data_IF_766290559892
#
_entry.id   IF_766290559892
#
_cell.length_a   1.000
_cell.length_b   1.000
_cell.length_c   1.000
_cell.angle_alpha   90.00
_cell.angle_beta   90.00
_cell.angle_gamma   90.00
#
_symmetry.space_group_name_H-M   'P 1'
#
loop_
_entity.id
_entity.type
_entity.pdbx_description
1 polymer ?
#
# COMPACT_ATOMS: atom_id res chain seq x y z
N UNK A 1 -36.39 32.62 -73.24
CA UNK A 1 -35.35 31.54 -73.25
C UNK A 1 -34.10 32.30 -73.41
N UNK A 2 -33.28 32.82 -72.11
CA UNK A 2 -31.71 33.24 -72.26
C UNK A 2 -31.55 34.36 -70.92
N UNK A 3 -31.95 34.15 -69.55
CA UNK A 3 -31.70 34.11 -68.61
C UNK A 3 -30.99 32.66 -67.69
N UNK A 4 -31.58 31.75 -67.90
CA UNK A 4 -30.83 30.43 -67.06
C UNK A 4 -29.62 30.27 -67.67
N UNK A 5 -29.13 30.39 -68.34
CA UNK A 5 -27.89 30.54 -69.09
C UNK A 5 -26.45 31.44 -68.64
N UNK A 6 -26.93 32.48 -68.13
CA UNK A 6 -25.76 33.39 -67.51
C UNK A 6 -25.81 33.53 -66.27
N UNK A 7 -27.00 32.66 -65.59
CA UNK A 7 -26.61 32.31 -64.12
C UNK A 7 -26.02 31.10 -63.89
N UNK A 8 -26.17 30.34 -64.54
CA UNK A 8 -25.12 28.57 -64.67
C UNK A 8 -24.01 29.02 -65.13
N UNK A 9 -23.57 29.56 -65.89
CA UNK A 9 -22.04 30.42 -65.76
C UNK A 9 -21.44 31.16 -64.96
N UNK A 10 -21.67 31.36 -63.46
CA UNK A 10 -21.01 32.26 -62.35
C UNK A 10 -20.99 31.08 -61.60
N UNK A 11 -22.06 30.45 -61.01
CA UNK A 11 -22.12 29.39 -60.78
C UNK A 11 -21.16 27.84 -60.63
N UNK A 12 -20.53 27.68 -62.01
CA UNK A 12 -19.47 26.85 -61.90
C UNK A 12 -18.20 27.11 -61.80
N UNK A 13 -17.98 28.41 -61.39
CA UNK A 13 -16.36 28.66 -60.93
C UNK A 13 -15.99 28.07 -59.63
N UNK A 14 -16.88 28.28 -58.69
CA UNK A 14 -17.05 27.50 -57.22
C UNK A 14 -16.37 26.53 -57.03
N UNK A 15 -17.07 25.50 -57.96
CA UNK A 15 -16.66 24.11 -57.26
C UNK A 15 -15.64 23.29 -57.70
N UNK A 16 -14.65 23.25 -56.63
CA UNK A 16 -13.42 22.07 -56.86
C UNK A 16 -12.06 22.99 -56.91
N UNK A 17 -11.77 24.16 -55.53
CA UNK A 17 -10.50 23.92 -55.44
C UNK A 17 -10.12 22.77 -54.32
N UNK A 18 -10.31 21.22 -55.11
CA UNK A 18 -9.91 19.98 -54.58
C UNK A 18 -8.28 20.54 -55.07
N UNK A 19 -7.57 20.64 -53.77
CA UNK A 19 -6.33 20.19 -53.44
C UNK A 19 -5.68 19.15 -54.53
N UNK A 20 -5.22 19.56 -56.13
CA UNK A 20 -4.58 18.73 -56.75
C UNK A 20 -3.12 17.79 -56.19
N UNK A 21 -3.68 17.06 -55.43
CA UNK A 21 -2.64 16.33 -54.82
C UNK A 21 -1.49 15.31 -55.97
N UNK A 22 -2.32 14.81 -57.25
CA UNK A 22 -1.37 14.28 -58.11
C UNK A 22 -0.50 15.60 -58.61
N UNK A 23 -0.65 16.64 -58.47
CA UNK A 23 0.30 17.82 -58.85
C UNK A 23 1.52 18.16 -57.59
N UNK A 24 1.07 18.21 -56.37
CA UNK A 24 2.20 18.01 -55.37
C UNK A 24 2.53 16.79 -55.17
N UNK A 25 2.14 15.65 -55.81
CA UNK A 25 3.45 14.90 -55.53
C UNK A 25 4.08 14.69 -56.80
N UNK A 26 3.99 14.60 -58.22
CA UNK A 26 4.69 14.75 -58.95
C UNK A 26 5.74 15.84 -58.17
N UNK A 27 5.89 17.05 -58.15
CA UNK A 27 6.46 18.26 -57.35
C UNK A 27 7.53 17.57 -56.25
N UNK A 28 6.94 16.85 -55.30
CA UNK A 28 7.82 15.91 -54.65
C UNK A 28 8.66 14.89 -54.87
N UNK A 29 8.08 14.00 -56.02
CA UNK A 29 9.19 13.04 -56.71
C UNK A 29 9.91 13.75 -57.36
N UNK A 30 9.81 14.48 -58.02
CA UNK A 30 11.16 15.27 -58.73
C UNK A 30 12.27 16.00 -58.22
N UNK A 31 11.97 16.10 -56.31
CA UNK A 31 12.72 16.24 -55.48
C UNK A 31 13.11 15.52 -54.35
N UNK A 32 13.06 14.43 -54.60
CA UNK A 32 12.87 13.24 -53.80
C UNK A 32 14.48 13.03 -53.16
N UNK A 33 16.01 13.55 -53.74
CA UNK A 33 16.91 13.43 -53.01
C UNK A 33 16.65 14.89 -51.81
N UNK A 34 16.24 15.67 -52.08
CA UNK A 34 16.53 17.12 -51.17
C UNK A 34 15.51 17.02 -50.31
N UNK A 35 13.86 16.11 -50.52
CA UNK A 35 13.34 15.75 -49.32
C UNK A 35 13.77 14.43 -48.43
N UNK A 36 14.55 13.85 -49.18
CA UNK A 36 15.48 12.27 -48.13
C UNK A 36 16.32 13.35 -47.22
N UNK A 37 17.47 14.31 -47.82
CA UNK A 37 18.14 14.44 -47.40
C UNK A 37 17.56 15.80 -45.80
N UNK A 38 16.50 16.67 -46.13
CA UNK A 38 15.57 16.98 -44.54
C UNK A 38 15.13 15.88 -44.24
N UNK A 39 14.73 14.68 -44.67
CA UNK A 39 14.07 13.75 -43.66
C UNK A 39 15.17 13.07 -42.89
N UNK A 40 16.19 12.87 -43.39
CA UNK A 40 17.33 12.37 -42.95
C UNK A 40 18.08 12.88 -41.53
N UNK A 41 18.43 14.64 -41.75
CA UNK A 41 18.62 15.39 -40.87
C UNK A 41 17.41 15.50 -39.87
N UNK A 42 16.23 15.09 -39.81
CA UNK A 42 15.54 14.97 -38.60
C UNK A 42 15.83 14.01 -37.68
N UNK A 43 15.57 12.71 -38.74
CA UNK A 43 15.78 11.68 -38.26
C UNK A 43 16.63 11.27 -37.50
N UNK A 44 17.98 11.49 -38.39
CA UNK A 44 19.04 11.52 -37.62
C UNK A 44 19.51 11.58 -35.88
N UNK A 45 19.24 12.65 -35.79
CA UNK A 45 19.33 13.22 -34.45
C UNK A 45 18.24 12.89 -33.60
N UNK A 46 17.03 12.64 -34.25
CA UNK A 46 15.77 11.97 -33.59
C UNK A 46 16.49 10.89 -32.99
N UNK A 47 16.82 9.87 -33.91
CA UNK A 47 17.38 8.54 -33.66
C UNK A 47 18.86 8.14 -32.69
N UNK A 48 19.21 9.62 -32.37
CA UNK A 48 20.24 9.73 -31.72
C UNK A 48 19.64 10.21 -30.36
N UNK A 49 18.59 10.87 -29.98
CA UNK A 49 18.19 11.26 -29.12
C UNK A 49 17.35 10.08 -28.67
N UNK A 50 16.29 9.40 -29.24
CA UNK A 50 15.76 7.88 -28.85
C UNK A 50 17.01 7.14 -27.73
N UNK A 51 18.17 6.80 -28.74
CA UNK A 51 19.29 6.23 -28.55
C UNK A 51 19.91 5.99 -26.93
N UNK A 52 19.63 7.47 -26.56
CA UNK A 52 20.46 8.18 -25.33
C UNK A 52 19.11 8.56 -24.06
N UNK A 53 17.98 8.42 -24.56
CA UNK A 53 16.83 8.17 -23.02
C UNK A 53 17.49 7.07 -22.77
N UNK A 54 17.53 7.31 -21.32
CA UNK A 54 17.36 6.55 -20.15
C UNK A 54 16.12 5.47 -20.59
N UNK A 55 16.04 4.23 -20.04
CA UNK A 55 15.05 3.49 -20.42
C UNK A 55 14.26 3.25 -19.29
N UNK A 56 12.71 3.14 -19.05
CA UNK A 56 11.89 3.35 -17.45
C UNK A 56 11.32 2.14 -18.02
N UNK A 57 11.31 1.35 -16.60
CA UNK A 57 10.35 0.02 -16.46
C UNK A 57 9.40 0.25 -15.14
N UNK A 58 8.30 -0.05 -15.15
CA UNK A 58 7.19 0.21 -14.25
C UNK A 58 7.12 -1.65 -14.00
N UNK A 59 7.03 -1.79 -12.42
CA UNK A 59 6.13 -2.37 -12.03
C UNK A 59 4.99 -2.38 -10.96
N UNK A 60 3.64 -3.16 -10.82
CA UNK A 60 2.96 -2.94 -10.56
C UNK A 60 2.70 -4.15 -9.03
N UNK A 61 1.89 -4.28 -8.40
CA UNK A 61 1.49 -4.56 -7.21
C UNK A 61 0.51 -4.60 -7.20
N UNK A 62 -0.87 -5.67 -7.04
CA UNK A 62 -1.99 -5.41 -6.47
C UNK A 62 -2.77 -6.30 -5.14
N UNK A 63 -3.03 -4.92 -4.22
CA UNK A 63 -2.78 -5.81 -2.96
C UNK A 63 -4.80 -4.92 -3.14
N UNK A 64 -5.25 -6.53 -2.07
CA UNK A 64 -6.56 -6.76 -1.93
C UNK A 64 -6.94 -6.58 -0.51
N UNK A 65 -7.83 -5.66 -0.34
CA UNK A 65 -8.95 -5.33 0.91
C UNK A 65 -10.13 -6.21 1.46
N UNK A 66 -10.34 -6.33 2.69
CA UNK A 66 -11.80 -6.96 3.29
C UNK A 66 -12.47 -5.71 3.21
N UNK A 67 -13.64 -5.80 2.64
CA UNK A 67 -14.79 -4.53 2.09
C UNK A 67 -15.57 -4.13 3.80
N UNK A 68 -15.55 -2.90 4.30
CA UNK A 68 -16.71 -3.00 5.15
C UNK A 68 -17.40 -1.97 5.20
N UNK A 69 -18.76 -2.03 4.30
CA UNK A 69 -19.79 -1.00 4.16
C UNK A 69 -19.52 -0.22 2.61
N UNK A 70 -20.61 0.00 1.99
CA UNK A 70 -20.42 0.78 0.56
C UNK A 70 -20.26 2.53 1.32
N UNK A 71 -20.44 3.05 2.25
CA UNK A 71 -21.21 4.14 2.34
C UNK A 71 -19.35 5.25 3.16
N UNK A 72 -18.31 4.55 2.84
CA UNK A 72 -17.01 5.20 3.25
C UNK A 72 -16.37 4.91 2.72
N UNK A 73 -16.12 4.52 1.70
CA UNK A 73 -14.80 3.99 0.43
C UNK A 73 -14.27 5.67 0.07
N UNK A 74 -14.52 6.56 0.30
CA UNK A 74 -13.50 7.41 -0.45
C UNK A 74 -12.48 7.59 0.24
N UNK A 75 -12.96 8.37 1.76
CA UNK A 75 -12.31 8.55 2.94
C UNK A 75 -11.30 7.34 3.48
N UNK A 76 -11.95 6.00 3.24
CA UNK A 76 -10.95 4.91 3.49
C UNK A 76 -9.74 4.99 2.32
N UNK A 77 -10.05 5.24 1.62
CA UNK A 77 -9.35 5.23 0.31
C UNK A 77 -8.36 6.50 0.13
N UNK A 78 -8.34 7.63 0.78
CA UNK A 78 -7.42 8.76 1.05
C UNK A 78 -6.95 8.28 2.22
N UNK A 79 -7.11 7.73 3.25
CA UNK A 79 -6.98 7.63 4.72
C UNK A 79 -5.41 6.27 3.91
N UNK A 80 -5.45 5.36 3.16
CA UNK A 80 -4.64 4.40 2.77
C UNK A 80 -3.55 4.94 2.11
N UNK A 81 -4.01 6.28 0.86
CA UNK A 81 -2.90 6.85 -0.05
C UNK A 81 -1.81 7.44 1.32
N UNK A 82 -2.82 8.19 2.30
CA UNK A 82 -2.05 8.78 2.97
C UNK A 82 -1.15 7.82 4.29
N UNK A 83 -1.45 6.85 4.61
CA UNK A 83 -0.76 5.86 5.23
C UNK A 83 0.53 5.52 4.23
N UNK A 84 0.29 5.12 2.68
CA UNK A 84 1.17 4.36 1.93
C UNK A 84 2.42 5.84 1.18
N UNK A 85 1.89 6.93 1.23
CA UNK A 85 2.64 8.21 0.54
C UNK A 85 3.44 8.49 2.27
N UNK A 86 3.18 8.30 3.96
CA UNK A 86 3.63 9.24 4.80
C UNK A 86 4.99 9.02 4.78
N UNK A 87 5.37 9.97 5.26
CA UNK A 87 7.13 9.95 5.31
C UNK A 87 7.50 8.75 6.06
N UNK A 88 6.89 8.85 6.96
CA UNK A 88 7.25 7.27 7.95
C UNK A 88 7.88 6.02 7.37
N UNK A 89 6.16 5.78 6.67
CA UNK A 89 6.48 4.69 6.03
C UNK A 89 7.07 4.75 4.76
N UNK A 90 7.60 5.44 4.10
CA UNK A 90 8.42 5.82 3.19
C UNK A 90 9.81 5.92 3.38
N UNK A 91 10.50 6.38 4.73
CA UNK A 91 11.49 5.90 5.16
C UNK A 91 11.92 4.58 5.92
N UNK A 92 11.10 4.08 6.24
CA UNK A 92 11.20 2.33 6.63
C UNK A 92 11.59 1.34 5.58
N UNK A 93 10.90 1.83 4.07
CA UNK A 93 11.28 1.11 2.92
C UNK A 93 12.33 1.45 2.45
N UNK A 94 12.80 3.12 2.29
CA UNK A 94 13.73 3.05 1.77
C UNK A 94 15.35 2.44 2.27
N UNK A 95 15.09 2.65 3.61
CA UNK A 95 15.93 1.89 4.42
C UNK A 95 16.11 0.46 4.35
N UNK A 96 14.70 -0.18 4.76
CA UNK A 96 14.74 -1.85 4.61
C UNK A 96 15.38 -2.10 3.41
N UNK A 97 15.28 -1.10 2.43
CA UNK A 97 15.23 -1.73 1.10
C UNK A 97 16.86 -1.30 0.50
N UNK A 98 17.49 -0.17 1.17
CA UNK A 98 18.69 0.22 0.84
C UNK A 98 18.95 0.87 -0.07
N UNK A 99 18.13 1.48 -0.91
CA UNK A 99 17.56 2.54 -2.22
C UNK A 99 19.05 3.76 -2.13
N UNK A 100 19.57 4.20 -0.72
CA UNK A 100 20.54 4.96 -0.81
C UNK A 100 21.93 4.30 -1.69
N UNK A 101 22.02 3.26 -1.62
CA UNK A 101 23.10 2.74 -2.82
C UNK A 101 23.47 2.93 -3.74
N UNK A 102 23.83 3.75 -4.73
CA UNK A 102 24.24 3.77 -5.89
C UNK A 102 26.08 2.82 -6.40
N UNK A 103 25.77 2.19 -7.57
CA UNK A 103 27.21 1.42 -7.76
C UNK A 103 27.63 2.64 -8.58
N UNK A 104 29.26 2.48 -8.30
CA UNK A 104 29.78 3.15 -9.18
C UNK A 104 30.69 2.65 -10.46
N UNK A 105 30.49 2.35 -11.49
CA UNK A 105 31.11 1.66 -12.16
C UNK A 105 32.79 2.29 -12.85
N UNK A 106 33.60 1.50 -12.62
CA UNK A 106 34.98 2.04 -12.53
C UNK A 106 35.53 2.01 -14.03
N UNK A 107 35.92 2.91 -14.77
CA UNK A 107 36.27 3.50 -15.74
C UNK A 107 36.16 2.05 -16.96
N UNK A 108 37.09 0.93 -16.54
CA UNK A 108 37.62 -0.55 -17.55
C UNK A 108 36.52 -1.24 -16.89
N UNK A 109 35.97 -1.18 -16.18
CA UNK A 109 34.98 -2.56 -15.90
C UNK A 109 33.54 -2.64 -16.18
N UNK A 110 32.44 -3.30 -16.18
CA UNK A 110 31.73 -3.68 -16.61
C UNK A 110 30.74 -3.05 -15.34
N UNK A 111 29.25 -2.45 -15.61
CA UNK A 111 28.82 -2.02 -14.41
C UNK A 111 28.37 -3.00 -13.84
N UNK A 112 29.22 -3.09 -12.19
CA UNK A 112 28.19 -4.34 -11.78
C UNK A 112 27.13 -4.21 -11.08
N UNK A 113 25.86 -5.02 -11.33
CA UNK A 113 24.89 -5.19 -10.52
C UNK A 113 24.35 -4.91 -9.26
N UNK A 114 23.81 -4.41 -8.26
CA UNK A 114 23.80 -3.92 -6.92
C UNK A 114 23.47 -5.70 -5.97
N UNK A 115 22.39 -6.53 -7.15
CA UNK A 115 21.81 -7.47 -6.77
C UNK A 115 23.06 -8.68 -7.03
N UNK A 116 23.78 -8.69 -7.45
CA UNK A 116 25.09 -9.67 -8.16
C UNK A 116 26.18 -9.30 -6.59
N UNK A 117 26.30 -8.12 -6.32
CA UNK A 117 27.48 -7.59 -5.55
C UNK A 117 26.84 -7.88 -3.91
N UNK A 118 25.85 -7.14 -3.60
CA UNK A 118 25.46 -7.45 -2.19
C UNK A 118 24.03 -7.93 -2.16
N UNK A 119 24.04 -9.35 -1.54
CA UNK A 119 22.91 -10.25 -0.98
C UNK A 119 21.65 -9.37 -0.54
N UNK A 120 22.18 -8.68 0.34
CA UNK A 120 21.69 -8.08 1.61
C UNK A 120 21.90 -6.93 1.42
N UNK A 121 21.33 -5.16 1.84
CA UNK A 121 21.88 -4.04 2.12
C UNK A 121 20.66 -3.48 2.18
N UNK A 122 20.92 -2.79 3.53
CA UNK A 122 19.52 -1.68 4.24
C UNK A 122 20.66 -0.65 5.04
N UNK A 123 19.47 0.54 5.37
CA UNK A 123 21.07 1.42 5.60
C UNK A 123 19.58 2.03 7.24
N UNK A 124 20.02 2.32 8.37
CA UNK A 124 19.58 3.15 9.14
C UNK A 124 18.81 4.54 8.27
N UNK A 125 17.80 5.38 9.20
CA UNK A 125 17.05 6.41 8.80
C UNK A 125 18.27 7.66 8.73
N UNK A 126 19.42 7.28 9.18
CA UNK A 126 20.54 8.46 8.95
C UNK A 126 22.28 7.89 8.50
N UNK A 127 22.28 7.56 7.32
CA UNK A 127 23.50 6.75 7.04
C UNK A 127 24.29 8.04 6.81
N UNK A 128 25.32 7.90 6.97
CA UNK A 128 26.37 8.53 6.41
C UNK A 128 26.69 8.59 5.08
N UNK A 129 26.46 9.67 4.48
CA UNK A 129 26.51 9.50 3.01
C UNK A 129 27.78 10.06 2.07
N UNK A 130 27.99 9.57 0.87
CA UNK A 130 29.84 9.46 0.46
C UNK A 130 29.88 8.49 -0.61
N UNK A 131 31.23 8.46 -0.85
CA UNK A 131 31.52 7.58 -1.34
C UNK A 131 32.56 6.29 -0.53
N UNK A 132 32.52 5.16 -0.77
CA UNK A 132 33.23 4.04 -0.15
C UNK A 132 34.07 3.27 -1.09
N UNK A 133 34.91 2.65 -1.13
CA UNK A 133 35.62 1.94 -1.54
C UNK A 133 35.46 0.33 -0.90
N UNK A 134 35.32 -0.77 -1.42
CA UNK A 134 35.64 -1.73 -0.61
C UNK A 134 36.33 -3.09 -1.36
N UNK A 135 37.61 -3.67 -0.90
CA UNK A 135 38.74 -4.15 -0.85
C UNK A 135 38.85 -5.44 -0.17
N UNK A 136 38.50 -6.28 -1.20
CA UNK A 136 39.17 -7.72 -1.07
C UNK A 136 40.84 -8.27 -0.80
N UNK A 137 41.41 -8.76 0.16
CA UNK A 137 42.91 -8.92 -0.40
C UNK A 137 42.99 -10.38 0.65
N UNK A 138 43.40 -11.30 0.51
CA UNK A 138 44.31 -12.17 1.78
C UNK A 138 43.54 -12.59 2.40
N UNK A 139 42.11 -13.02 2.28
CA UNK A 139 41.10 -13.96 3.20
C UNK A 139 40.30 -12.02 4.00
N UNK A 140 40.97 -11.30 3.79
CA UNK A 140 40.59 -9.74 4.92
C UNK A 140 39.89 -9.02 3.65
N UNK A 141 38.59 -8.44 4.32
CA UNK A 141 38.03 -7.40 3.42
C UNK A 141 38.77 -6.11 4.04
N UNK A 142 38.65 -4.86 3.35
CA UNK A 142 38.64 -3.47 4.22
C UNK A 142 37.73 -2.70 3.64
N UNK A 143 37.31 -1.84 4.54
CA UNK A 143 36.17 -0.66 3.63
C UNK A 143 36.95 0.39 3.61
N UNK A 144 36.53 1.38 3.27
CA UNK A 144 37.14 2.43 2.95
C UNK A 144 36.08 3.95 2.82
N UNK A 145 36.06 4.80 3.13
CA UNK A 145 35.40 6.27 2.62
C UNK A 145 36.59 6.66 2.18
N UNK A 146 35.71 7.10 1.10
CA UNK A 146 36.63 8.74 0.32
C UNK A 146 36.51 9.52 0.23
N UNK A 147 37.26 10.70 0.96
CA UNK A 147 36.96 12.25 1.39
C UNK A 147 36.52 12.76 -0.15
N UNK A 148 35.55 13.56 0.01
CA UNK A 148 34.93 14.43 -1.20
C UNK A 148 35.73 15.34 -1.78
N UNK A 149 36.88 15.66 -1.37
CA UNK A 149 37.70 16.83 -1.61
C UNK A 149 39.22 15.99 -2.24
N UNK A 150 39.64 15.57 -1.43
CA UNK A 150 40.56 14.92 -2.25
C UNK A 150 40.80 13.43 -2.74
N UNK A 151 39.35 12.51 -2.47
CA UNK A 151 39.32 11.02 -2.54
C UNK A 151 40.36 10.32 -2.24
N UNK A 152 41.28 11.29 -0.99
CA UNK A 152 41.69 10.35 -0.03
C UNK A 152 41.38 9.13 0.53
N UNK A 153 41.66 7.54 0.46
CA UNK A 153 41.05 6.49 1.51
C UNK A 153 40.85 6.73 2.57
N UNK A 154 39.96 6.93 3.98
CA UNK A 154 40.38 6.80 4.83
C UNK A 154 39.30 5.26 5.47
N UNK A 155 40.48 4.45 6.11
CA UNK A 155 40.01 2.88 6.41
C UNK A 155 39.01 3.09 7.11
N UNK A 156 38.17 2.53 7.48
CA UNK A 156 36.58 2.39 8.54
C UNK A 156 37.02 1.15 8.93
N UNK A 157 36.98 -0.42 8.28
CA UNK A 157 36.99 -1.30 9.10
C UNK A 157 38.07 -2.30 8.08
N UNK A 158 38.46 -3.21 8.88
CA UNK A 158 39.39 -4.42 8.32
C UNK A 158 39.22 -5.67 8.87
N UNK A 159 38.59 -6.50 8.46
CA UNK A 159 38.22 -7.93 8.75
C UNK A 159 38.00 -9.47 8.30
N UNK A 160 38.12 -10.38 8.73
CA UNK A 160 37.96 -11.58 8.03
C UNK A 160 36.63 -11.38 6.74
N UNK A 161 36.79 -11.94 5.88
CA UNK A 161 35.75 -12.06 4.72
C UNK A 161 34.53 -13.03 5.02
N UNK A 162 34.94 -14.11 6.22
CA UNK A 162 33.93 -15.17 6.57
C UNK A 162 32.67 -14.30 7.35
N UNK A 163 32.96 -13.15 7.94
CA UNK A 163 32.19 -12.23 8.46
C UNK A 163 30.81 -11.41 7.40
N UNK A 164 31.21 -11.11 6.60
CA UNK A 164 30.57 -10.08 5.39
C UNK A 164 29.84 -11.44 4.56
N UNK A 165 30.18 -12.52 4.66
CA UNK A 165 29.41 -13.85 3.90
C UNK A 165 28.05 -14.49 4.62
N UNK A 166 28.60 -14.40 5.88
CA UNK A 166 28.03 -14.91 6.93
C UNK A 166 26.64 -14.31 7.29
N UNK A 167 27.11 -12.92 8.11
CA UNK A 167 26.50 -12.35 8.90
C UNK A 167 26.83 -10.83 8.03
N UNK A 168 25.29 -9.99 8.50
CA UNK A 168 25.03 -8.79 8.19
C UNK A 168 26.21 -8.00 8.92
N UNK A 169 26.99 -7.14 8.46
CA UNK A 169 27.65 -6.38 8.72
C UNK A 169 27.58 -5.02 8.90
N UNK A 170 27.29 -3.96 9.82
CA UNK A 170 27.06 -2.93 9.81
C UNK A 170 27.86 -1.70 10.81
N UNK A 171 28.29 -0.74 9.89
CA UNK A 171 29.14 0.39 9.98
C UNK A 171 28.51 1.94 9.07
N UNK A 172 28.67 3.08 9.63
CA UNK A 172 28.39 4.14 9.23
C UNK A 172 26.85 4.49 8.49
N UNK A 173 26.01 3.59 9.20
CA UNK A 173 24.71 4.03 9.38
C UNK A 173 24.17 3.01 8.18
N UNK A 174 24.85 2.08 7.95
CA UNK A 174 24.62 1.10 6.58
C UNK A 174 25.20 -0.77 6.85
N UNK A 175 24.30 -1.17 6.44
CA UNK A 175 23.92 -2.96 7.42
C UNK A 175 24.27 -3.50 5.86
N UNK A 176 25.15 -4.18 5.71
CA UNK A 176 25.16 -5.28 4.10
C UNK A 176 26.04 -6.56 4.59
N UNK A 177 25.71 -7.77 3.40
CA UNK A 177 26.11 -8.91 3.42
C UNK A 177 26.27 -9.13 1.90
N UNK A 178 27.44 -9.75 1.66
CA UNK A 178 28.08 -10.08 -0.14
C UNK A 178 27.41 -11.36 -0.38
N UNK A 179 27.08 -11.29 -1.44
CA UNK A 179 27.90 -12.29 -2.60
C UNK A 179 28.83 -12.78 -2.68
N UNK A 180 29.07 -14.25 -1.98
CA UNK A 180 30.38 -14.90 -2.37
C UNK A 180 30.87 -15.07 -3.47
N UNK A 181 30.01 -15.14 -4.79
CA UNK A 181 30.10 -15.23 -6.03
C UNK A 181 31.09 -13.79 -6.76
N UNK A 182 30.54 -13.16 -6.12
CA UNK A 182 31.36 -11.41 -6.26
C UNK A 182 32.96 -11.74 -6.12
N UNK A 183 33.49 -12.55 -4.79
CA UNK A 183 34.72 -12.64 -4.84
C UNK A 183 35.65 -13.51 -5.76
N UNK A 184 35.00 -13.76 -6.52
CA UNK A 184 35.56 -14.77 -7.58
C UNK A 184 36.01 -13.32 -8.56
N UNK A 185 35.11 -12.72 -9.17
CA UNK A 185 35.02 -11.81 -10.53
C UNK A 185 35.89 -10.41 -10.17
N UNK A 186 35.62 -10.08 -9.03
CA UNK A 186 36.12 -8.54 -8.72
C UNK A 186 36.92 -8.26 -6.60
N UNK A 187 38.19 -7.77 -7.43
CA UNK A 187 38.56 -7.60 -6.05
C UNK A 187 38.00 -6.26 -5.51
N UNK A 188 37.70 -5.29 -6.41
CA UNK A 188 37.57 -4.14 -5.61
C UNK A 188 36.38 -3.81 -6.08
N UNK A 189 35.14 -3.03 -4.91
CA UNK A 189 33.81 -2.44 -5.34
C UNK A 189 33.71 -0.91 -5.09
N UNK A 190 33.45 -0.24 -5.56
CA UNK A 190 33.46 1.31 -5.65
C UNK A 190 31.53 1.52 -5.74
N UNK A 191 31.05 2.08 -4.51
CA UNK A 191 29.86 2.68 -4.30
C UNK A 191 29.53 3.92 -3.46
N UNK A 192 28.56 4.06 -3.82
CA UNK A 192 27.84 5.62 -3.09
C UNK A 192 26.99 5.42 -2.37
N UNK A 193 26.60 6.13 -1.00
CA UNK A 193 25.53 5.96 -0.62
C UNK A 193 24.56 7.38 -0.56
N UNK A 194 23.68 7.78 -1.31
CA UNK A 194 23.33 8.75 -1.29
C UNK A 194 22.35 9.29 -0.62
N UNK A 195 22.58 10.94 -0.59
CA UNK A 195 21.52 11.57 0.64
C UNK A 195 20.46 11.01 0.81
N UNK A 196 20.16 10.48 2.11
CA UNK A 196 18.93 9.76 2.57
C UNK A 196 17.45 10.06 2.83
N UNK A 197 17.43 11.56 3.08
CA UNK A 197 16.48 12.25 3.06
C UNK A 197 16.18 12.69 1.23
N UNK A 198 16.85 12.70 0.37
CA UNK A 198 16.87 13.58 -1.09
C UNK A 198 16.16 12.00 -1.48
N UNK A 199 16.74 11.04 -1.48
CA UNK A 199 16.45 9.77 -1.34
C UNK A 199 14.99 9.46 -1.22
N UNK A 200 14.69 9.41 0.12
CA UNK A 200 13.11 9.05 0.33
C UNK A 200 12.03 10.35 -0.20
N UNK A 201 12.74 11.66 -0.46
CA UNK A 201 11.97 12.66 -1.33
C UNK A 201 11.40 12.14 -2.48
N UNK A 202 12.48 11.57 -3.47
CA UNK A 202 12.56 11.30 -4.82
C UNK A 202 11.46 9.66 -4.93
N UNK A 203 11.74 8.70 -4.28
CA UNK A 203 10.68 7.66 -3.63
C UNK A 203 9.54 8.08 -4.34
N UNK A 204 9.12 8.96 -2.82
CA UNK A 204 7.73 9.52 -2.64
C UNK A 204 7.00 9.84 -3.87
N UNK A 205 7.79 10.64 -4.34
CA UNK A 205 7.03 11.29 -5.98
C UNK A 205 7.19 9.92 -6.49
N UNK A 206 7.63 8.83 -6.65
CA UNK A 206 7.56 7.76 -7.72
C UNK A 206 6.30 7.06 -7.51
N UNK A 207 6.10 6.78 -6.23
CA UNK A 207 5.11 5.87 -6.19
C UNK A 207 3.57 6.35 -6.57
N UNK A 208 2.61 5.38 -7.42
CA UNK A 208 1.81 5.91 -7.80
C UNK A 208 0.63 4.89 -7.21
N UNK A 209 -0.64 5.46 -6.82
CA UNK A 209 -1.54 4.56 -6.19
C UNK A 209 -2.83 4.79 -7.05
N UNK A 210 -3.44 3.31 -7.37
CA UNK A 210 -4.86 3.57 -7.89
C UNK A 210 -5.59 2.75 -7.03
N UNK A 211 -7.25 3.29 -6.77
CA UNK A 211 -7.88 2.18 -6.62
C UNK A 211 -9.20 1.95 -7.49
N UNK A 212 -9.74 0.85 -7.39
CA UNK A 212 -11.02 0.27 -8.48
C UNK A 212 -12.40 1.28 -7.71
N UNK A 213 -13.13 1.07 -8.29
CA UNK A 213 -14.93 2.03 -7.78
C UNK A 213 -14.90 1.77 -6.13
N UNK A 214 -14.72 0.34 -6.02
CA UNK A 214 -15.23 0.00 -5.11
C UNK A 214 -13.87 -0.29 -3.58
N UNK A 215 -13.08 0.33 -4.10
CA UNK A 215 -11.91 0.42 -2.82
C UNK A 215 -11.35 -0.85 -2.42
N UNK A 216 -11.92 -1.78 -2.89
CA UNK A 216 -11.16 -3.10 -2.46
C UNK A 216 -9.92 -3.77 -3.18
N UNK A 217 -9.55 -3.24 -4.29
CA UNK A 217 -8.39 -3.81 -5.23
C UNK A 217 -7.36 -2.16 -5.39
N UNK A 218 -6.44 -2.18 -4.59
CA UNK A 218 -5.18 -1.50 -4.96
C UNK A 218 -4.17 -1.40 -5.61
N UNK A 219 -3.54 -0.61 -6.91
CA UNK A 219 -2.70 -0.70 -7.29
C UNK A 219 -1.82 -0.04 -6.67
N UNK A 220 -0.61 -0.23 -6.57
CA UNK A 220 0.60 0.17 -6.12
C UNK A 220 1.71 0.02 -7.18
N UNK A 221 2.17 1.12 -7.87
CA UNK A 221 3.37 1.00 -8.88
C UNK A 221 4.66 2.00 -8.84
N UNK A 222 5.81 1.44 -9.16
CA UNK A 222 6.76 2.09 -9.16
C UNK A 222 7.89 2.27 -10.43
N UNK A 223 8.14 3.46 -10.82
CA UNK A 223 9.49 3.32 -12.00
C UNK A 223 10.88 3.34 -11.64
N UNK A 224 11.99 2.70 -12.07
CA UNK A 224 13.00 2.83 -12.04
C UNK A 224 13.92 2.29 -13.84
N UNK A 225 15.07 2.41 -13.42
CA UNK A 225 15.63 1.90 -14.97
C UNK A 225 16.63 0.96 -14.84
N UNK A 226 16.30 -0.10 -13.62
CA UNK A 226 16.43 -1.45 -13.56
C UNK A 226 15.44 -1.87 -13.52
N UNK A 227 14.75 -2.82 -14.57
CA UNK A 227 13.80 -3.81 -13.94
C UNK A 227 13.71 -4.90 -12.85
N UNK A 228 14.84 -5.45 -12.39
CA UNK A 228 14.84 -6.77 -11.55
C UNK A 228 14.57 -5.95 -10.10
N UNK A 229 15.12 -4.31 -10.07
CA UNK A 229 15.17 -3.75 -9.12
C UNK A 229 13.35 -3.29 -8.45
N UNK A 230 13.06 -2.71 -9.68
CA UNK A 230 11.68 -2.45 -9.50
C UNK A 230 10.78 -3.49 -9.28
N UNK A 231 11.04 -4.47 -9.65
CA UNK A 231 9.93 -5.37 -9.04
C UNK A 231 10.33 -5.86 -7.87
N UNK A 232 11.45 -6.02 -7.66
CA UNK A 232 11.63 -6.21 -5.87
C UNK A 232 11.28 -4.99 -4.86
N UNK A 233 11.27 -3.74 -5.04
CA UNK A 233 10.81 -2.60 -4.69
C UNK A 233 9.66 -2.84 -4.74
N UNK A 234 8.50 -2.93 -5.26
CA UNK A 234 6.88 -2.77 -5.99
C UNK A 234 6.68 -4.07 -4.65
N UNK A 235 7.11 -5.42 -4.36
CA UNK A 235 7.05 -6.46 -3.82
C UNK A 235 7.25 -6.41 -2.23
N UNK A 236 8.63 -5.63 -2.63
CA UNK A 236 8.75 -5.25 -1.16
C UNK A 236 7.99 -4.61 -0.28
N UNK A 237 7.22 -3.39 -1.06
CA UNK A 237 6.26 -2.14 -0.29
C UNK A 237 4.97 -3.06 0.12
N UNK A 238 4.71 -3.89 -0.68
CA UNK A 238 3.33 -4.31 -0.70
C UNK A 238 3.30 -5.15 0.47
N UNK A 239 4.39 -6.25 0.24
CA UNK A 239 4.99 -7.02 1.91
C UNK A 239 4.62 -5.89 2.92
N UNK A 240 5.45 -5.23 3.14
CA UNK A 240 5.62 -4.52 4.10
C UNK A 240 4.62 -3.82 4.64
N UNK A 241 3.60 -2.98 3.61
CA UNK A 241 2.19 -2.44 3.87
C UNK A 241 1.11 -3.51 4.57
N UNK A 242 1.30 -4.53 3.73
CA UNK A 242 0.44 -5.78 4.25
C UNK A 242 0.82 -6.24 5.70
N UNK A 243 1.91 -6.43 6.20
CA UNK A 243 2.64 -6.83 7.52
C UNK A 243 1.85 -5.26 8.67
N UNK A 244 2.30 -4.15 7.98
CA UNK A 244 2.00 -2.97 8.84
C UNK A 244 0.56 -2.58 8.90
N UNK A 245 -0.56 -2.79 7.92
CA UNK A 245 -1.88 -3.02 7.90
C UNK A 245 -2.39 -3.99 9.15
N UNK A 246 -2.05 -4.91 9.10
CA UNK A 246 -2.24 -6.37 10.49
C UNK A 246 -2.30 -5.59 11.42
N UNK A 247 -1.01 -5.20 12.08
CA UNK A 247 -0.69 -4.28 13.06
C UNK A 247 -1.92 -3.33 13.69
N UNK A 248 -2.13 -2.33 12.31
CA UNK A 248 -3.20 -1.61 12.70
C UNK A 248 -4.16 -1.85 12.91
N UNK A 249 -4.84 -2.71 12.26
CA UNK A 249 -6.40 -3.78 12.51
C UNK A 249 -6.16 -3.71 13.72
N UNK A 250 -5.42 -4.63 14.33
CA UNK A 250 -5.42 -5.11 15.55
C UNK A 250 -5.20 -4.29 16.57
N UNK A 251 -4.32 -3.20 16.57
CA UNK A 251 -4.42 -1.71 17.51
C UNK A 251 -5.51 -0.95 17.03
N UNK A 252 -6.29 -0.93 16.55
CA UNK A 252 -7.68 0.26 16.40
C UNK A 252 -8.80 -1.44 17.01
N UNK A 253 -8.41 -2.71 17.10
CA UNK A 253 -9.90 -3.75 17.93
C UNK A 253 -9.25 -3.43 19.12
N UNK A 254 -8.18 -2.94 19.70
CA UNK A 254 -7.96 -3.30 21.19
C UNK A 254 -8.30 -1.50 21.88
N UNK A 255 -8.02 -0.63 20.90
CA UNK A 255 -8.59 1.36 21.24
C UNK A 255 -10.03 0.82 21.25
N UNK A 256 -10.87 0.16 20.38
CA UNK A 256 -12.41 0.14 20.46
C UNK A 256 -12.86 -0.74 21.53
N UNK A 257 -12.13 -1.64 21.90
CA UNK A 257 -12.50 -2.64 23.67
C UNK A 257 -12.48 -1.65 24.48
N UNK A 258 -10.92 -1.21 24.88
CA UNK A 258 -10.68 -0.08 25.91
C UNK A 258 -11.92 0.82 26.09
N UNK A 259 -12.43 1.41 25.25
CA UNK A 259 -13.61 2.16 25.08
C UNK A 259 -14.88 1.64 25.56
N UNK A 260 -14.82 0.52 25.14
CA UNK A 260 -15.90 -0.06 25.44
C UNK A 260 -15.95 -0.42 27.00
N UNK A 261 -14.91 -0.69 27.24
CA UNK A 261 -14.64 -1.67 28.89
C UNK A 261 -14.87 -0.05 29.89
N UNK A 262 -14.40 0.87 29.47
CA UNK A 262 -14.59 2.18 29.72
C UNK A 262 -15.77 2.65 30.08
N UNK A 263 -16.53 2.58 28.94
CA UNK A 263 -18.34 2.87 29.16
C UNK A 263 -18.93 2.06 30.49
N UNK A 264 -18.93 0.80 29.67
CA UNK A 264 -19.14 -0.07 30.48
C UNK A 264 -19.44 0.03 31.87
N UNK A 265 -17.75 0.67 32.38
CA UNK A 265 -17.65 0.64 33.68
C UNK A 265 -18.67 2.07 34.32
N UNK A 266 -18.90 3.37 33.66
CA UNK A 266 -19.09 4.35 34.07
C UNK A 266 -20.69 3.77 33.95
N UNK A 267 -21.29 2.62 33.10
CA UNK A 267 -22.43 2.75 33.18
C UNK A 267 -22.67 1.88 34.29
N UNK A 268 -21.94 0.98 35.14
CA UNK A 268 -21.98 0.31 36.35
C UNK A 268 -21.47 1.19 37.68
N UNK A 269 -21.23 2.10 37.78
CA UNK A 269 -20.79 3.29 38.14
C UNK A 269 -22.50 3.90 38.90
N UNK A 270 -22.79 4.57 37.87
CA UNK A 270 -24.18 4.94 37.40
C UNK A 270 -25.32 4.84 37.78
N UNK A 271 -25.51 3.03 37.87
CA UNK A 271 -26.48 2.31 38.39
C UNK A 271 -26.39 2.06 39.82
N UNK A 272 -25.33 1.79 40.10
CA UNK A 272 -25.03 1.79 41.65
C UNK A 272 -25.02 2.62 42.08
N UNK A 273 -25.13 4.52 41.63
CA UNK A 273 -25.13 5.70 42.45
C UNK A 273 -27.01 5.57 42.19
N UNK A 274 -27.54 5.40 41.31
CA UNK A 274 -29.04 5.27 41.41
C UNK A 274 -29.71 4.24 42.18
N UNK A 275 -29.19 3.01 42.43
CA UNK A 275 -29.67 2.37 43.46
C UNK A 275 -29.38 2.97 44.37
N UNK A 276 -28.39 3.30 45.20
CA UNK A 276 -28.03 3.85 46.48
C UNK A 276 -29.03 4.82 46.83
N UNK A 277 -29.32 5.94 45.54
CA UNK A 277 -30.01 6.66 45.55
C UNK A 277 -31.70 6.74 46.40
N UNK A 278 -32.00 5.39 45.27
CA UNK A 278 -33.36 4.35 45.37
C UNK A 278 -33.60 4.72 46.77
N UNK A 279 -32.39 3.45 47.39
CA UNK A 279 -32.69 2.77 48.57
C UNK A 279 -32.75 3.90 49.80
N UNK A 280 -32.29 5.13 49.58
CA UNK A 280 -32.45 6.31 50.42
C UNK A 280 -33.46 6.67 50.70
N UNK A 281 -34.43 6.85 49.61
CA UNK A 281 -35.12 7.32 49.12
C UNK A 281 -36.64 6.01 49.54
N UNK A 282 -36.21 4.77 49.94
CA UNK A 282 -37.00 3.92 50.70
C UNK A 282 -37.23 3.91 51.31
N UNK A 283 -36.08 4.46 52.13
CA UNK A 283 -35.41 4.24 53.54
C UNK A 283 -36.62 5.76 54.11
N UNK A 284 -36.57 6.72 53.75
CA UNK A 284 -37.36 7.92 54.07
C UNK A 284 -38.51 8.38 53.83
N UNK A 285 -39.02 7.72 52.96
CA UNK A 285 -40.57 7.61 52.67
C UNK A 285 -41.62 6.06 52.92
N UNK A 286 -40.65 5.86 54.27
CA UNK A 286 -41.94 4.77 55.11
C UNK A 286 -42.99 5.16 55.23
N UNK A 287 -44.05 5.38 54.62
CA UNK A 287 -45.56 5.42 55.01
C UNK A 287 -46.74 5.79 53.66
N UNK A 288 -47.31 4.56 52.94
CA UNK A 288 -48.19 4.81 52.35
C UNK A 288 -47.83 5.27 50.40
N UNK A 289 -47.55 3.80 49.80
CA UNK A 289 -47.48 3.54 48.00
C UNK A 289 -48.03 2.72 48.11
N UNK A 290 -48.31 1.13 48.44
CA UNK A 290 -48.56 -0.27 48.52
C UNK A 290 -48.71 -0.02 46.61
N UNK A 291 -49.70 1.01 45.62
CA UNK A 291 -49.41 0.59 44.70
C UNK A 291 -48.83 1.03 43.06
N UNK A 292 -48.09 1.78 43.64
CA UNK A 292 -47.15 2.57 42.98
C UNK A 292 -45.76 1.93 43.31
N UNK A 293 -45.67 1.59 44.12
CA UNK A 293 -44.11 0.65 44.58
C UNK A 293 -43.99 -0.83 44.01
N UNK A 294 -45.46 -1.03 44.13
CA UNK A 294 -45.33 -2.59 43.25
C UNK A 294 -45.38 -2.60 41.47
N UNK A 295 -45.69 -1.30 41.11
CA UNK A 295 -45.47 -0.80 39.78
C UNK A 295 -43.84 -0.53 39.43
N UNK A 296 -43.67 0.14 40.41
CA UNK A 296 -41.77 0.48 39.80
C UNK A 296 -40.59 -0.54 40.45
N UNK A 297 -41.38 -1.53 40.68
CA UNK A 297 -40.62 -2.53 42.04
C UNK A 297 -40.45 -3.76 40.40
N UNK A 298 -41.83 -3.78 39.91
CA UNK A 298 -42.02 -4.23 38.47
C UNK A 298 -41.08 -3.97 37.60
N UNK A 299 -40.76 -2.40 36.84
CA UNK A 299 -40.41 -1.26 36.09
C UNK A 299 -38.87 -2.14 36.69
N UNK A 300 -38.50 -2.28 37.78
CA UNK A 300 -37.22 -2.32 38.17
C UNK A 300 -36.73 -3.58 37.93
N UNK A 301 -37.57 -4.97 38.37
CA UNK A 301 -37.31 -5.96 37.62
C UNK A 301 -37.34 -6.40 36.19
N UNK A 302 -38.21 -5.76 35.46
CA UNK A 302 -37.91 -5.54 34.00
C UNK A 302 -36.53 -5.36 33.56
N UNK A 303 -36.36 -3.93 34.38
CA UNK A 303 -34.96 -3.29 33.61
C UNK A 303 -33.76 -4.16 34.34
N UNK A 304 -33.75 -4.91 35.26
CA UNK A 304 -32.90 -5.70 36.14
C UNK A 304 -32.76 -6.91 35.00
N UNK A 305 -34.01 -7.38 34.65
CA UNK A 305 -34.17 -8.70 33.54
C UNK A 305 -33.39 -8.48 32.32
N UNK A 306 -33.48 -7.04 31.65
CA UNK A 306 -33.46 -6.36 30.30
C UNK A 306 -31.61 -6.40 30.62
N UNK A 307 -31.09 -5.82 31.01
CA UNK A 307 -29.22 -5.72 31.88
C UNK A 307 -28.91 -7.23 31.79
N UNK A 308 -29.52 -8.19 32.60
CA UNK A 308 -28.98 -9.58 32.31
C UNK A 308 -28.90 -10.10 30.84
N UNK A 309 -30.23 -10.25 30.30
CA UNK A 309 -30.10 -10.23 29.12
C UNK A 309 -29.35 -9.45 28.41
N UNK A 310 -28.92 -8.01 28.00
CA UNK A 310 -27.91 -7.70 27.86
C UNK A 310 -26.51 -8.32 27.69
N UNK A 311 -25.93 -8.29 29.39
CA UNK A 311 -25.12 -8.94 29.71
C UNK A 311 -24.74 -10.43 28.94
N UNK A 312 -26.00 -11.33 28.97
CA UNK A 312 -25.89 -12.73 28.18
C UNK A 312 -25.80 -12.43 26.66
N UNK A 313 -26.05 -11.61 26.27
CA UNK A 313 -25.78 -11.03 24.65
C UNK A 313 -24.51 -11.36 24.42
N UNK A 314 -23.74 -10.10 25.25
CA UNK A 314 -22.41 -9.48 25.29
C UNK A 314 -21.53 -10.69 25.41
N UNK A 315 -21.36 -11.04 26.28
CA UNK A 315 -20.69 -12.95 26.13
C UNK A 315 -20.66 -13.65 25.39
N UNK A 316 -22.34 -14.42 24.70
CA UNK A 316 -22.55 -14.99 23.81
C UNK A 316 -21.93 -14.55 22.25
N UNK A 317 -22.03 -13.00 22.03
CA UNK A 317 -21.71 -12.33 21.12
C UNK A 317 -20.24 -12.69 20.74
N UNK A 318 -19.42 -12.43 22.27
CA UNK A 318 -17.81 -12.71 22.28
C UNK A 318 -17.50 -14.06 21.84
N UNK A 319 -17.70 -14.93 22.68
CA UNK A 319 -17.65 -16.57 22.65
C UNK A 319 -17.76 -16.81 20.40
N UNK A 320 -18.53 -15.85 20.18
CA UNK A 320 -18.75 -15.95 18.65
C UNK A 320 -18.03 -15.66 18.15
N UNK A 321 -17.17 -14.27 18.29
CA UNK A 321 -16.06 -13.92 17.91
C UNK A 321 -14.86 -14.58 17.83
N UNK A 322 -14.62 -14.90 19.19
CA UNK A 322 -13.40 -15.58 19.71
C UNK A 322 -13.45 -16.83 18.73
N UNK A 323 -14.81 -17.83 18.67
CA UNK A 323 -14.56 -18.67 17.46
C UNK A 323 -13.99 -18.64 16.36
N UNK A 324 -14.88 -17.60 15.97
CA UNK A 324 -14.51 -16.62 14.66
C UNK A 324 -12.99 -16.51 13.92
N UNK A 325 -12.43 -15.91 15.46
CA UNK A 325 -10.61 -15.13 15.26
C UNK A 325 -10.16 -16.84 15.05
N UNK A 326 -10.17 -17.48 15.84
CA UNK A 326 -9.58 -18.77 15.90
C UNK A 326 -9.51 -19.88 14.81
N UNK A 327 -10.83 -19.62 14.25
CA UNK A 327 -10.91 -20.50 12.65
C UNK A 327 -10.75 -19.80 11.76
N UNK A 328 -9.88 -18.40 11.63
CA UNK A 328 -9.35 -17.86 10.46
C UNK A 328 -8.19 -18.63 10.02
N UNK A 329 -7.33 -19.50 11.05
CA UNK A 329 -6.29 -20.67 10.70
C UNK A 329 -6.56 -21.89 9.80
N UNK A 330 -7.93 -22.12 10.22
CA UNK A 330 -8.26 -23.37 9.22
C UNK A 330 -8.84 -23.56 8.73
N UNK A 331 -9.06 -23.84 7.22
CA UNK A 331 -9.48 -23.47 6.18
C UNK A 331 -10.77 -24.32 6.11
N UNK A 332 -11.64 -24.83 6.60
CA UNK A 332 -13.28 -24.86 6.48
C UNK A 332 -14.16 -23.88 6.59
N UNK A 333 -14.64 -23.38 5.37
CA UNK A 333 -15.11 -22.65 5.11
C UNK A 333 -16.72 -22.93 5.40
N UNK A 334 -17.11 -23.98 5.90
CA UNK A 334 -18.45 -24.31 6.37
C UNK A 334 -18.48 -23.82 7.66
N UNK A 335 -17.57 -24.28 8.24
CA UNK A 335 -17.73 -23.37 10.06
C UNK A 335 -17.84 -22.07 10.12
N UNK A 336 -17.25 -21.59 9.17
CA UNK A 336 -17.29 -19.70 9.16
C UNK A 336 -18.42 -19.31 8.79
N UNK A 337 -19.20 -20.00 7.69
CA UNK A 337 -20.36 -19.40 7.76
C UNK A 337 -21.45 -19.84 8.82
N UNK A 338 -21.55 -21.52 9.31
CA UNK A 338 -21.80 -21.75 10.24
C UNK A 338 -22.23 -20.17 11.63
N UNK A 339 -21.19 -20.22 11.36
CA UNK A 339 -20.04 -18.78 12.84
C UNK A 339 -21.14 -17.88 12.48
N UNK A 340 -20.91 -17.33 11.19
CA UNK A 340 -21.62 -16.01 10.59
C UNK A 340 -23.49 -16.13 10.38
N UNK A 341 -23.96 -17.31 10.40
CA UNK A 341 -25.19 -17.18 10.30
C UNK A 341 -26.02 -17.54 11.73
N UNK A 342 -24.81 -17.73 13.15
CA UNK A 342 -24.96 -18.02 14.37
C UNK A 342 -25.24 -16.11 14.64
N UNK A 343 -24.03 -15.27 14.46
CA UNK A 343 -24.09 -14.01 14.68
C UNK A 343 -24.82 -13.23 14.02
N UNK A 344 -25.51 -13.72 12.85
CA UNK A 344 -26.71 -12.94 11.88
C UNK A 344 -27.89 -12.90 12.69
N UNK A 345 -28.53 -14.18 13.27
CA UNK A 345 -29.79 -14.79 13.52
C UNK A 345 -29.95 -14.72 15.76
N UNK A 346 -28.70 -14.08 16.21
CA UNK A 346 -28.09 -13.89 17.48
C UNK A 346 -29.50 -12.79 18.39
N UNK A 347 -30.02 -13.16 19.02
CA UNK A 347 -30.96 -12.19 19.56
C UNK A 347 -31.10 -11.18 19.67
N UNK A 348 -29.52 -10.48 20.06
CA UNK A 348 -29.10 -8.90 20.04
C UNK A 348 -29.40 -8.22 19.12
N UNK A 349 -29.98 -8.87 17.83
CA UNK A 349 -30.01 -8.11 16.51
C UNK A 349 -31.85 -8.34 15.87
N UNK A 350 -32.50 -8.93 17.10
CA UNK A 350 -33.64 -8.88 16.46
C UNK A 350 -34.80 -7.52 16.26
N UNK A 351 -33.94 -6.62 16.98
CA UNK A 351 -34.91 -4.94 16.98
C UNK A 351 -33.84 -4.35 16.17
N UNK A 352 -32.97 -4.68 15.11
CA UNK A 352 -32.12 -4.09 14.63
C UNK A 352 -32.26 -4.12 12.86
N UNK A 353 -33.11 -3.52 12.00
CA UNK A 353 -33.58 -3.41 10.31
C UNK A 353 -32.33 -3.60 9.99
N UNK A 354 -31.22 -2.97 10.37
CA UNK A 354 -30.03 -3.36 8.87
C UNK A 354 -29.84 -4.56 9.23
N UNK A 355 -29.99 -5.21 10.60
CA UNK A 355 -29.37 -6.76 10.66
C UNK A 355 -30.26 -7.91 9.73
N UNK A 356 -31.66 -7.16 9.83
CA UNK A 356 -32.78 -7.98 8.99
C UNK A 356 -32.33 -7.81 7.73
N UNK A 357 -32.11 -6.84 6.89
CA UNK A 357 -31.83 -6.93 5.40
C UNK A 357 -30.34 -7.66 5.46
N UNK A 358 -29.51 -7.70 6.44
CA UNK A 358 -28.02 -8.60 6.29
C UNK A 358 -28.63 -9.84 6.58
N UNK A 359 -29.08 -10.54 7.03
CA UNK A 359 -29.61 -11.73 7.17
C UNK A 359 -30.59 -12.61 5.79
N UNK A 360 -31.45 -11.43 5.24
CA UNK A 360 -31.65 -11.78 3.69
C UNK A 360 -30.96 -11.74 2.97
N UNK A 361 -29.90 -11.07 2.99
CA UNK A 361 -29.02 -11.09 1.72
C UNK A 361 -27.80 -12.08 1.82
N UNK A 362 -27.60 -12.94 3.45
CA UNK A 362 -27.18 -13.82 3.77
C UNK A 362 -27.72 -14.76 3.07
N UNK A 363 -29.23 -15.05 3.39
CA UNK A 363 -29.81 -16.29 2.74
C UNK A 363 -29.90 -15.86 0.88
N UNK A 364 -29.83 -14.86 0.81
CA UNK A 364 -29.86 -14.89 -0.59
C UNK A 364 -28.39 -15.19 -1.55
N UNK A 365 -27.81 -14.81 -1.26
CA UNK A 365 -26.47 -15.75 -1.24
C UNK A 365 -25.95 -17.28 -1.00
N UNK A 366 -26.63 -17.41 0.14
CA UNK A 366 -26.22 -18.65 0.29
C UNK A 366 -26.96 -19.65 -0.50
N UNK A 367 -28.61 -19.20 -1.45
CA UNK A 367 -29.50 -19.57 -2.36
C UNK A 367 -28.80 -19.69 -3.20
N UNK A 368 -28.46 -18.74 -3.89
CA UNK A 368 -27.84 -18.60 -5.16
C UNK A 368 -26.16 -19.55 -5.11
N UNK A 369 -25.61 -19.54 -4.11
CA UNK A 369 -24.88 -20.62 -4.27
C UNK A 369 -24.98 -21.86 -4.29
N UNK A 370 -26.11 -22.32 -3.50
CA UNK A 370 -26.57 -23.85 -3.74
C UNK A 370 -27.05 -24.03 -4.57
N UNK A 371 -27.77 -23.37 -5.62
CA UNK A 371 -27.98 -22.94 -7.26
C UNK A 371 -26.90 -23.57 -7.52
N UNK A 372 -25.39 -22.65 -7.62
CA UNK A 372 -24.01 -23.17 -8.44
C UNK A 372 -23.78 -24.13 -8.45
N UNK A 373 -23.67 -25.37 -7.10
CA UNK A 373 -22.77 -26.54 -6.79
C UNK A 373 -23.92 -27.55 -6.98
N UNK A 374 -24.85 -27.74 -7.00
CA UNK A 374 -26.08 -28.30 -8.04
C UNK A 374 -25.65 -28.25 -9.70
#
# INVERSE_FOLDING_TARGET
>A
MDAEKFFLEDIQQEEEEGLDLQRYLRGLYRRKWMLLAIFLVILIPWLIYVKKQPPQYEASALIRFKTYGSDNVGLLNETRITELTSRTFAEKVVAQLGLTLEMLAEAKERPLRRQKVFEQFSTTTDPISGEYLLEFKDDVFSLFQLNELDKAPRLLVSDSLSKIIDQTYDVNGFSFRINPDILKECSRIHFRVKNFRRTVDNFRKQIKVRFNRTGTLMWVSLTDRDPSLVATMVNQLAQMYVEESKFFSLKKVKDVKEVVENQLKIAKENLDKANEELKRFKESHFISLDTEVKQNVNELSDLENEIRTIKENIESLSLLLRRLEKNFETTEASETRYIYRQIARHPAFQQDPNMGILQQQLADLESQRDQLLT
#
